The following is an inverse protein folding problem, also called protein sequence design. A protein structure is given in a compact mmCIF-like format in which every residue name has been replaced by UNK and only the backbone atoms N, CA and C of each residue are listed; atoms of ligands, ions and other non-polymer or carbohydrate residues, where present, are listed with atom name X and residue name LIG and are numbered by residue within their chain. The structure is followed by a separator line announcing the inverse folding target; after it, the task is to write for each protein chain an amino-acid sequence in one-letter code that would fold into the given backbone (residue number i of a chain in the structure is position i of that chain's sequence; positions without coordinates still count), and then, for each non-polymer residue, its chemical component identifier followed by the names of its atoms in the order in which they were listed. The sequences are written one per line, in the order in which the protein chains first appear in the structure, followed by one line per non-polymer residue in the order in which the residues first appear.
data_IF_875300812032
#
_entry.id   IF_875300812032
#
_cell.length_a   1.000
_cell.length_b   1.000
_cell.length_c   1.000
_cell.angle_alpha   90.00
_cell.angle_beta   90.00
_cell.angle_gamma   90.00
#
_symmetry.space_group_name_H-M   'P 1'
#
loop_
_entity.id
_entity.type
_entity.pdbx_description
1 polymer ?
#
# COMPACT_ATOMS: atom_id res chain seq x y z
N UNK A 1 6.03 -1.08 -15.76
CA UNK A 1 6.39 -1.45 -17.05
C UNK A 1 5.85 -0.13 -18.21
N UNK A 2 5.21 0.92 -17.44
CA UNK A 2 4.54 2.23 -18.54
C UNK A 2 5.88 2.95 -18.93
N UNK A 3 7.27 2.70 -18.51
CA UNK A 3 7.81 3.76 -18.83
C UNK A 3 9.01 3.50 -20.20
N UNK A 4 8.86 1.59 -20.26
CA UNK A 4 9.65 1.28 -21.57
C UNK A 4 8.56 1.90 -22.58
N UNK A 5 7.23 1.88 -22.68
CA UNK A 5 6.17 1.76 -23.46
C UNK A 5 6.61 3.14 -24.19
N UNK A 6 6.41 4.34 -23.27
CA UNK A 6 6.63 5.86 -23.79
C UNK A 6 8.34 5.96 -24.68
N UNK A 7 9.21 5.46 -24.70
CA UNK A 7 10.14 5.49 -25.06
C UNK A 7 10.60 4.29 -26.39
N UNK A 8 9.93 3.42 -25.89
CA UNK A 8 9.83 2.43 -27.08
C UNK A 8 9.05 2.71 -28.72
N UNK A 9 7.98 4.00 -27.97
CA UNK A 9 7.31 4.99 -29.18
C UNK A 9 7.66 6.15 -29.26
N UNK A 10 8.64 6.41 -28.88
CA UNK A 10 9.25 7.34 -29.07
C UNK A 10 10.71 7.12 -30.45
N UNK A 11 11.22 5.94 -29.94
CA UNK A 11 12.07 4.89 -30.73
C UNK A 11 11.20 4.69 -32.02
N UNK A 12 9.79 3.72 -32.08
CA UNK A 12 9.47 3.86 -32.78
C UNK A 12 8.50 5.10 -33.79
N UNK A 13 8.37 6.01 -33.26
CA UNK A 13 8.30 7.37 -34.29
C UNK A 13 9.44 7.81 -35.12
N UNK A 14 10.55 7.85 -34.09
CA UNK A 14 11.94 8.44 -34.69
C UNK A 14 12.49 7.26 -35.75
N UNK A 15 11.79 5.62 -35.94
CA UNK A 15 12.47 4.85 -36.79
C UNK A 15 11.57 4.73 -38.15
N UNK A 16 10.34 4.74 -37.95
CA UNK A 16 9.46 4.71 -38.62
C UNK A 16 9.01 6.06 -39.36
N UNK A 17 8.89 7.17 -38.47
CA UNK A 17 8.84 8.88 -39.17
C UNK A 17 6.74 8.92 -38.81
N UNK A 18 6.39 10.07 -38.37
CA UNK A 18 5.51 10.20 -37.90
C UNK A 18 4.20 10.35 -38.94
N UNK A 19 4.74 10.36 -40.01
CA UNK A 19 3.59 10.15 -41.21
C UNK A 19 3.29 8.44 -41.95
N UNK A 20 4.22 8.01 -41.95
CA UNK A 20 4.34 6.70 -41.96
C UNK A 20 3.38 5.72 -41.30
N UNK A 21 2.91 5.73 -40.60
CA UNK A 21 2.02 5.21 -39.08
C UNK A 21 0.17 5.96 -39.84
N UNK A 22 -0.36 4.76 -40.17
CA UNK A 22 -1.54 4.79 -40.33
C UNK A 22 -2.30 5.61 -39.10
N UNK A 23 -3.02 6.13 -39.69
CA UNK A 23 -3.84 7.40 -38.52
C UNK A 23 -4.37 6.73 -37.69
N UNK A 24 -5.06 5.51 -37.40
CA UNK A 24 -6.15 4.74 -36.64
C UNK A 24 -5.09 3.96 -35.72
N UNK A 25 -3.79 3.70 -36.34
CA UNK A 25 -2.32 2.85 -35.27
C UNK A 25 -2.06 4.09 -34.39
N UNK A 26 -1.92 4.90 -34.88
CA UNK A 26 -1.27 6.41 -34.12
C UNK A 26 -2.32 6.76 -33.14
N UNK A 27 -3.58 6.45 -33.25
CA UNK A 27 -4.82 6.82 -32.24
C UNK A 27 -4.30 6.18 -31.50
N UNK A 28 -4.26 4.67 -31.80
CA UNK A 28 -4.82 3.56 -30.87
C UNK A 28 -3.66 3.42 -30.02
N UNK A 29 -2.16 3.86 -30.60
CA UNK A 29 -0.51 4.15 -29.36
C UNK A 29 -1.39 4.94 -28.34
N UNK A 30 -1.21 6.23 -28.96
CA UNK A 30 -1.43 7.27 -27.96
C UNK A 30 -2.58 6.90 -27.03
N UNK A 31 -3.80 6.08 -27.00
CA UNK A 31 -4.53 5.87 -25.79
C UNK A 31 -4.02 5.12 -24.49
N UNK A 32 -3.03 4.02 -25.45
CA UNK A 32 -2.35 3.27 -24.64
C UNK A 32 -1.10 3.95 -23.66
N UNK A 33 -0.43 5.11 -23.96
CA UNK A 33 0.46 5.73 -23.31
C UNK A 33 0.07 6.96 -22.49
N UNK A 34 0.36 7.68 -21.26
CA UNK A 34 0.07 8.60 -20.32
C UNK A 34 0.44 9.93 -20.95
N UNK A 35 -0.53 10.90 -20.83
CA UNK A 35 -0.33 11.98 -21.51
C UNK A 35 0.40 13.11 -19.86
N UNK A 36 1.73 13.33 -20.29
CA UNK A 36 2.22 13.58 -19.00
C UNK A 36 2.09 15.38 -19.17
N UNK A 37 0.65 15.99 -19.69
CA UNK A 37 1.08 17.37 -19.73
C UNK A 37 0.83 18.36 -18.29
N UNK A 38 1.57 17.27 -17.50
CA UNK A 38 2.10 18.00 -16.10
C UNK A 38 2.80 19.11 -15.60
N UNK A 39 2.15 20.72 -15.46
CA UNK A 39 2.81 21.63 -15.31
C UNK A 39 3.49 22.00 -14.04
N UNK A 40 2.76 21.08 -13.20
CA UNK A 40 3.01 21.20 -11.66
C UNK A 40 3.61 20.36 -11.04
N UNK A 41 4.76 20.29 -10.47
CA UNK A 41 5.88 18.85 -9.91
C UNK A 41 5.13 18.35 -8.80
N UNK A 42 4.02 18.65 -8.01
CA UNK A 42 3.08 18.39 -7.06
C UNK A 42 1.99 17.15 -7.39
N UNK A 43 1.77 17.28 -8.79
CA UNK A 43 0.77 16.41 -9.10
C UNK A 43 1.74 15.15 -9.34
N UNK A 44 3.04 15.12 -9.63
CA UNK A 44 3.38 13.81 -9.83
C UNK A 44 3.85 13.00 -8.57
N UNK A 45 3.78 13.83 -7.88
CA UNK A 45 3.42 13.04 -5.96
C UNK A 45 1.86 12.81 -5.73
N UNK A 46 0.77 13.14 -6.65
CA UNK A 46 -0.08 12.86 -5.62
C UNK A 46 -1.34 12.65 -7.25
N UNK A 47 -2.75 12.66 -6.33
CA UNK A 47 -3.83 12.47 -7.38
C UNK A 47 -4.44 13.61 -7.59
N UNK A 48 -4.38 13.86 -8.96
CA UNK A 48 -4.94 15.26 -9.26
C UNK A 48 -6.09 15.29 -10.16
N UNK A 49 -6.24 13.94 -11.00
CA UNK A 49 -7.38 13.55 -11.90
C UNK A 49 -7.21 14.95 -12.95
N UNK A 50 -6.23 14.57 -13.88
CA UNK A 50 -6.19 15.95 -14.42
C UNK A 50 -6.20 17.59 -14.41
N UNK A 51 -6.82 17.88 -12.96
CA UNK A 51 -6.27 19.34 -12.31
C UNK A 51 -5.01 19.69 -12.28
N UNK A 52 -4.51 21.10 -12.63
CA UNK A 52 -3.80 21.74 -12.78
C UNK A 52 -4.20 23.26 -12.48
N UNK A 53 -2.62 23.99 -12.37
CA UNK A 53 -2.96 25.01 -12.07
C UNK A 53 -3.13 25.90 -13.27
N UNK A 54 -4.05 26.92 -13.85
CA UNK A 54 -4.43 27.39 -14.75
C UNK A 54 -3.59 29.01 -14.70
N UNK A 55 -2.79 29.24 -15.17
CA UNK A 55 -2.32 30.52 -15.66
C UNK A 55 -3.59 31.29 -16.29
N UNK A 56 -3.61 32.88 -16.04
CA UNK A 56 -4.18 33.78 -16.54
C UNK A 56 -4.04 35.34 -16.03
N UNK A 57 -5.09 35.58 -16.43
CA UNK A 57 -5.05 37.33 -16.40
C UNK A 57 -6.95 37.63 -15.44
N UNK A 58 -6.64 38.38 -14.45
CA UNK A 58 -7.72 39.26 -13.92
C UNK A 58 -8.13 40.30 -14.70
N UNK A 59 -8.93 40.08 -15.39
CA UNK A 59 -9.33 41.64 -15.91
C UNK A 59 -10.66 42.66 -15.11
N UNK A 60 -10.10 43.74 -14.90
CA UNK A 60 -10.71 44.89 -13.63
C UNK A 60 -12.28 44.90 -14.65
N UNK A 61 -13.66 45.10 -13.91
CA UNK A 61 -14.65 45.02 -14.27
C UNK A 61 -14.74 46.52 -15.05
N UNK A 62 -14.10 48.01 -14.87
CA UNK A 62 -14.60 48.98 -15.59
C UNK A 62 -13.43 49.49 -16.34
N UNK A 63 -12.50 49.22 -16.48
CA UNK A 63 -10.95 49.69 -16.79
C UNK A 63 -10.41 48.81 -17.72
N UNK A 64 -10.73 47.74 -17.59
CA UNK A 64 -10.20 46.27 -18.62
C UNK A 64 -8.37 45.96 -18.35
N UNK A 65 -8.23 46.84 -17.49
CA UNK A 65 -7.03 46.31 -16.92
C UNK A 65 -6.50 44.78 -16.55
N UNK A 66 -5.55 44.22 -16.79
CA UNK A 66 -5.04 43.08 -17.34
C UNK A 66 -3.90 42.84 -16.35
N UNK A 67 -4.31 41.94 -15.00
CA UNK A 67 -3.25 41.75 -13.68
C UNK A 67 -2.93 40.44 -13.36
N UNK A 68 -2.09 39.48 -14.06
CA UNK A 68 -1.25 38.60 -14.01
C UNK A 68 -2.09 37.22 -12.42
N UNK A 69 -2.44 36.38 -13.08
CA UNK A 69 -2.85 35.91 -11.56
C UNK A 69 -2.91 34.18 -11.91
N UNK A 70 -2.87 33.27 -11.37
CA UNK A 70 -2.73 32.17 -11.21
C UNK A 70 -4.06 31.54 -10.56
N UNK A 71 -4.53 30.23 -10.32
CA UNK A 71 -5.74 29.51 -9.62
C UNK A 71 -4.95 28.14 -9.63
N UNK A 72 -4.88 28.05 -8.40
CA UNK A 72 -4.88 26.47 -7.77
C UNK A 72 -5.53 25.90 -7.62
N UNK A 73 -5.54 24.30 -8.11
CA UNK A 73 -6.90 23.47 -7.09
C UNK A 73 -6.38 23.22 -5.51
N UNK A 74 -7.79 22.80 -5.68
CA UNK A 74 -8.16 22.60 -3.93
C UNK A 74 -7.62 21.42 -3.83
N UNK A 75 -6.62 20.88 -2.62
CA UNK A 75 -6.14 19.68 -2.40
C UNK A 75 -5.97 19.99 -0.62
N UNK A 76 -6.46 18.45 -0.68
CA UNK A 76 -6.27 18.12 0.64
C UNK A 76 -5.57 16.59 0.71
N UNK A 77 -5.12 16.36 2.05
CA UNK A 77 -4.17 14.86 2.35
C UNK A 77 -5.10 14.45 3.13
N UNK A 78 -5.15 13.27 2.26
CA UNK A 78 -6.48 12.22 3.03
C UNK A 78 -5.86 10.57 3.16
N UNK A 79 -6.36 9.94 4.17
CA UNK A 79 -6.13 8.55 4.03
C UNK A 79 -7.28 7.88 3.29
N UNK A 80 -7.13 7.22 2.23
CA UNK A 80 -8.13 6.68 1.48
C UNK A 80 -7.72 5.02 1.86
N UNK A 81 -9.02 4.14 2.15
CA UNK A 81 -8.66 2.70 2.14
C UNK A 81 -8.67 1.99 0.93
N UNK A 82 -7.56 1.36 0.81
CA UNK A 82 -6.84 -0.05 -0.22
C UNK A 82 -7.42 -1.02 0.22
N UNK A 83 -8.67 -1.90 -0.53
CA UNK A 83 -9.30 -2.89 -0.20
C UNK A 83 -8.32 -4.18 -0.17
N UNK A 84 -7.57 -4.00 -1.92
CA UNK A 84 -6.61 -5.10 -2.38
C UNK A 84 -5.02 -5.27 -1.68
N UNK A 85 -4.66 -4.07 -1.00
CA UNK A 85 -3.59 -3.57 -0.07
C UNK A 85 -3.72 -3.79 1.77
N UNK A 86 -5.04 -4.38 1.66
CA UNK A 86 -5.78 -4.08 3.51
C UNK A 86 -5.07 -2.95 4.20
N UNK A 87 -5.07 -1.77 3.37
CA UNK A 87 -3.98 -1.03 4.17
C UNK A 87 -4.76 0.80 3.85
N UNK A 88 -4.63 1.66 5.08
CA UNK A 88 -4.98 3.45 4.62
C UNK A 88 -3.72 3.83 4.16
N UNK A 89 -3.71 4.30 2.39
CA UNK A 89 -2.48 4.96 1.59
C UNK A 89 -2.75 6.52 2.15
N UNK A 90 -2.18 7.21 2.84
CA UNK A 90 -2.07 8.91 2.47
C UNK A 90 -1.67 9.15 1.16
N UNK A 91 -1.91 10.02 0.72
CA UNK A 91 -2.20 10.39 -0.34
C UNK A 91 -3.06 12.51 -0.53
N UNK A 92 -2.03 13.01 -1.09
CA UNK A 92 -2.39 14.15 -1.49
C UNK A 92 -3.28 14.50 -2.92
N UNK A 93 -4.73 14.51 -2.27
CA UNK A 93 -5.77 14.41 -3.56
C UNK A 93 -6.76 16.02 -3.88
N UNK A 94 -6.90 15.80 -5.08
CA UNK A 94 -8.03 17.10 -5.05
C UNK A 94 -9.01 16.66 -4.70
N UNK A 95 -9.91 17.69 -4.53
CA UNK A 95 -11.72 17.66 -4.01
C UNK A 95 -12.49 16.97 -5.02
N UNK A 96 -11.57 17.55 -6.68
CA UNK A 96 -12.53 16.40 -7.82
C UNK A 96 -12.24 14.95 -7.95
N UNK A 97 -10.70 14.40 -7.36
CA UNK A 97 -10.41 13.33 -7.31
C UNK A 97 -11.24 12.45 -6.47
N UNK A 98 -11.04 12.88 -4.85
CA UNK A 98 -12.32 12.05 -4.13
C UNK A 98 -13.66 12.19 -4.52
N UNK A 99 -13.82 12.91 -5.16
CA UNK A 99 -15.58 12.95 -5.90
C UNK A 99 -15.47 11.74 -7.04
N UNK A 100 -14.17 11.57 -7.74
CA UNK A 100 -14.01 10.56 -8.62
C UNK A 100 -13.99 8.88 -8.39
N UNK A 101 -13.49 9.15 -6.88
CA UNK A 101 -12.96 7.85 -6.06
C UNK A 101 -14.25 7.53 -5.35
N UNK A 102 -15.17 8.38 -5.15
CA UNK A 102 -15.79 8.43 -4.32
C UNK A 102 -17.33 7.52 -4.81
N UNK A 103 -17.45 7.97 -6.41
CA UNK A 103 -18.52 7.75 -7.71
C UNK A 103 -17.74 6.19 -8.29
N UNK A 104 -16.61 5.80 -8.15
CA UNK A 104 -15.93 4.94 -8.64
C UNK A 104 -16.16 3.61 -7.53
N UNK A 105 -16.58 3.61 -6.36
CA UNK A 105 -16.40 2.96 -5.28
C UNK A 105 -15.35 2.83 -4.63
N UNK A 106 -14.45 3.27 -4.57
CA UNK A 106 -13.13 3.59 -4.05
C UNK A 106 -11.83 3.87 -4.74
N UNK A 107 -10.51 3.99 -3.78
CA UNK A 107 -9.18 4.18 -4.46
C UNK A 107 -8.90 3.02 -5.46
N UNK A 108 -9.17 1.63 -5.53
CA UNK A 108 -8.77 0.91 -6.35
C UNK A 108 -9.55 0.69 -7.38
N UNK A 109 -10.65 0.63 -7.65
CA UNK A 109 -11.98 0.58 -8.50
C UNK A 109 -11.74 1.97 -9.34
N UNK A 110 -11.22 3.41 -8.77
CA UNK A 110 -11.26 4.75 -9.69
C UNK A 110 -9.53 4.22 -10.47
N UNK A 111 -8.72 3.31 -9.33
CA UNK A 111 -7.36 3.27 -10.67
C UNK A 111 -6.96 2.19 -11.49
N UNK A 112 -8.21 1.27 -11.30
CA UNK A 112 -8.51 0.16 -12.46
C UNK A 112 -9.49 0.77 -13.56
N UNK A 113 -10.51 1.21 -13.22
CA UNK A 113 -11.45 2.31 -14.55
C UNK A 113 -10.75 3.14 -15.17
N UNK A 114 -9.39 4.00 -14.20
CA UNK A 114 -9.40 5.37 -15.08
C UNK A 114 -8.28 4.68 -16.29
N UNK A 115 -8.54 5.37 -17.41
CA UNK A 115 -7.39 4.83 -18.66
C UNK A 115 -5.92 5.56 -18.22
N UNK A 116 -4.87 4.29 -19.01
CA UNK A 116 -3.47 4.77 -19.14
C UNK A 116 -3.48 6.32 -19.15
N UNK A 117 -4.00 7.29 -20.65
CA UNK A 117 -3.75 8.27 -20.92
C UNK A 117 -4.61 9.13 -19.81
N UNK A 118 -5.51 9.48 -19.20
CA UNK A 118 -5.71 9.85 -17.91
C UNK A 118 -5.01 10.17 -16.78
N UNK A 119 -4.00 9.36 -16.48
CA UNK A 119 -3.14 8.63 -16.09
C UNK A 119 -2.01 9.71 -15.57
N UNK A 120 -1.95 11.15 -15.33
CA UNK A 120 -1.11 11.99 -15.69
C UNK A 120 0.53 11.35 -14.60
N UNK A 121 0.18 10.76 -13.43
CA UNK A 121 0.87 10.66 -12.71
C UNK A 121 1.88 9.00 -12.75
N UNK A 122 3.33 9.23 -12.81
CA UNK A 122 3.70 8.43 -12.66
C UNK A 122 3.28 7.41 -11.58
N UNK A 123 3.49 7.65 -9.88
CA UNK A 123 2.50 6.67 -8.88
C UNK A 123 1.35 6.19 -8.99
N UNK A 124 0.79 6.74 -9.98
CA UNK A 124 -0.71 6.28 -10.27
C UNK A 124 -0.80 5.32 -11.16
N UNK A 125 0.28 5.23 -11.96
CA UNK A 125 0.39 4.27 -12.88
C UNK A 125 1.29 2.75 -11.74
N UNK A 126 2.11 2.72 -11.71
CA UNK A 126 2.55 2.14 -10.49
C UNK A 126 1.68 1.52 -9.42
N UNK A 127 0.91 2.06 -9.12
CA UNK A 127 -0.39 1.67 -8.00
C UNK A 127 -1.00 0.93 -9.17
N UNK A 128 -1.75 1.17 -10.09
CA UNK A 128 -2.51 0.48 -11.00
C UNK A 128 -1.71 -0.84 -11.26
N UNK A 129 -0.76 -0.74 -12.06
CA UNK A 129 0.05 -2.29 -12.29
C UNK A 129 0.40 -3.25 -10.82
N UNK A 130 0.00 -2.72 -10.06
CA UNK A 130 0.53 -2.82 -8.75
C UNK A 130 -0.80 -4.24 -8.22
N UNK A 131 -2.10 -3.07 -9.00
CA UNK A 131 -3.10 -3.55 -8.33
C UNK A 131 -3.51 -4.46 -9.12
N UNK A 132 -3.59 -4.41 -10.65
CA UNK A 132 -3.99 -5.29 -11.46
C UNK A 132 -2.99 -6.50 -11.31
N UNK A 133 -2.01 -6.50 -11.04
CA UNK A 133 -1.28 -7.86 -10.41
C UNK A 133 -1.67 -8.48 -9.36
N UNK A 134 -1.96 -7.94 -8.40
CA UNK A 134 -2.64 -8.61 -7.39
C UNK A 134 -4.35 -9.25 -7.60
N UNK A 135 -4.74 -8.10 -8.17
CA UNK A 135 -6.48 -9.04 -8.63
C UNK A 135 -6.50 -10.17 -9.42
N UNK A 136 -5.08 -10.12 -10.14
CA UNK A 136 -4.65 -11.11 -11.58
C UNK A 136 -4.58 -12.96 -10.51
N UNK A 137 -3.20 -12.77 -9.86
CA UNK A 137 -2.76 -13.35 -8.46
C UNK A 137 -4.20 -13.67 -7.83
N UNK A 138 -4.66 -12.83 -7.29
CA UNK A 138 -6.50 -13.32 -6.73
C UNK A 138 -7.24 -14.12 -7.12
N UNK A 139 -7.50 -13.74 -8.54
CA UNK A 139 -8.34 -14.31 -9.07
C UNK A 139 -7.99 -15.67 -10.19
N UNK A 140 -6.47 -16.29 -9.87
CA UNK A 140 -6.38 -17.29 -10.14
C UNK A 140 -5.77 -18.26 -8.82
N UNK A 141 -6.40 -17.80 -7.81
CA UNK A 141 -6.70 -18.66 -6.06
C UNK A 141 -7.95 -19.27 -6.46
N UNK A 142 -8.37 -20.60 -6.89
CA UNK A 142 -9.28 -21.22 -6.69
C UNK A 142 -10.02 -21.24 -5.31
N UNK A 143 -11.18 -20.56 -5.14
CA UNK A 143 -11.65 -20.42 -4.61
C UNK A 143 -12.13 -22.03 -4.01
N UNK A 144 -11.19 -23.28 -3.59
CA UNK A 144 -11.47 -24.03 -3.63
C UNK A 144 -12.51 -23.96 -1.80
N UNK A 145 -14.13 -24.31 -2.28
CA UNK A 145 -15.02 -24.65 -1.49
C UNK A 145 -14.90 -26.03 -0.94
N UNK A 146 -13.60 -26.08 0.22
CA UNK A 146 -13.89 -26.82 1.12
C UNK A 146 -14.57 -27.71 1.41
N UNK A 147 -14.88 -29.51 1.73
CA UNK A 147 -16.38 -30.01 2.60
C UNK A 147 -15.69 -29.74 3.70
N UNK A 148 -16.85 -29.91 4.71
CA UNK A 148 -16.84 -29.55 6.44
C UNK A 148 -16.10 -30.65 6.94
N UNK A 149 -15.74 -31.46 6.28
CA UNK A 149 -14.90 -33.15 6.92
C UNK A 149 -13.60 -31.95 6.85
N UNK A 150 -12.81 -31.98 5.64
CA UNK A 150 -11.93 -30.94 5.45
C UNK A 150 -11.45 -29.73 5.93
N UNK A 151 -12.44 -28.62 6.31
CA UNK A 151 -12.36 -27.85 6.91
C UNK A 151 -11.78 -28.15 8.74
N UNK A 152 -12.65 -29.55 9.12
CA UNK A 152 -12.40 -30.33 10.95
C UNK A 152 -11.26 -30.54 10.64
N UNK A 153 -9.97 -31.18 9.91
CA UNK A 153 -9.13 -31.73 9.55
C UNK A 153 -7.83 -30.09 10.35
N UNK A 154 -8.50 -29.38 8.94
CA UNK A 154 -7.26 -28.35 8.77
C UNK A 154 -7.66 -27.80 10.51
N UNK A 155 -8.93 -27.31 11.01
CA UNK A 155 -8.90 -27.07 12.58
C UNK A 155 -8.02 -27.48 13.06
N UNK A 156 -8.62 -28.79 13.62
CA UNK A 156 -7.12 -29.87 14.21
C UNK A 156 -6.07 -29.79 14.11
N UNK A 157 -5.35 -29.71 12.69
CA UNK A 157 -4.05 -29.02 12.45
C UNK A 157 -3.86 -28.10 12.85
N UNK A 158 -4.51 -26.94 12.88
CA UNK A 158 -4.18 -25.47 13.15
C UNK A 158 -4.04 -25.37 15.01
N UNK A 159 -5.02 -26.15 15.38
CA UNK A 159 -4.70 -26.03 17.11
C UNK A 159 -3.66 -26.77 17.50
N UNK A 160 -3.04 -28.12 16.62
CA UNK A 160 -2.29 -28.97 16.56
C UNK A 160 -0.74 -28.25 16.70
N UNK A 161 -0.51 -27.19 15.34
CA UNK A 161 0.31 -26.45 15.11
C UNK A 161 0.50 -25.60 16.12
N UNK A 162 -0.29 -24.56 16.62
CA UNK A 162 -0.11 -23.87 17.65
C UNK A 162 0.01 -24.58 19.25
N UNK A 163 -0.05 -25.43 19.02
CA UNK A 163 0.48 -26.35 20.39
C UNK A 163 1.98 -26.60 20.10
N UNK A 164 2.12 -27.39 19.53
CA UNK A 164 3.47 -27.15 18.98
C UNK A 164 4.36 -25.65 19.09
N UNK A 165 3.68 -25.22 18.33
CA UNK A 165 4.74 -23.97 18.32
C UNK A 165 5.04 -23.17 20.02
N UNK A 166 3.66 -23.46 20.86
CA UNK A 166 4.00 -22.89 22.19
C UNK A 166 5.17 -23.97 23.03
N UNK A 167 5.22 -25.60 22.59
CA UNK A 167 5.63 -26.18 23.29
C UNK A 167 6.99 -25.99 22.89
N UNK A 168 7.61 -25.64 21.70
CA UNK A 168 8.81 -24.87 21.13
C UNK A 168 9.40 -23.81 22.00
N UNK A 169 8.77 -23.14 21.87
CA UNK A 169 8.46 -21.72 22.63
C UNK A 169 8.91 -21.97 24.24
N UNK A 170 7.99 -22.77 24.62
CA UNK A 170 8.59 -23.13 25.95
C UNK A 170 9.77 -24.29 26.35
N UNK A 171 10.19 -24.99 25.53
CA UNK A 171 11.52 -25.41 25.36
C UNK A 171 12.49 -24.42 24.73
N UNK A 172 12.53 -23.92 23.81
CA UNK A 172 13.50 -22.68 24.11
C UNK A 172 14.02 -21.94 24.81
N UNK A 173 12.61 -21.53 25.58
CA UNK A 173 13.37 -20.87 26.79
C UNK A 173 13.80 -21.25 27.97
N UNK A 174 13.05 -22.61 28.29
CA UNK A 174 13.82 -23.83 29.09
C UNK A 174 15.43 -24.17 28.70
N UNK A 175 15.77 -24.05 27.67
CA UNK A 175 16.92 -24.63 27.24
C UNK A 175 17.79 -23.02 27.12
N UNK A 176 17.22 -21.60 26.97
CA UNK A 176 17.56 -20.48 27.59
C UNK A 176 18.37 -20.62 28.72
N UNK A 177 17.44 -20.39 29.85
CA UNK A 177 17.84 -20.81 31.56
C UNK A 177 18.45 -22.05 31.53
N UNK A 178 19.02 -23.39 31.21
CA UNK A 178 19.61 -23.97 31.18
C UNK A 178 21.05 -23.70 31.09
N UNK A 179 21.03 -23.29 29.96
CA UNK A 179 22.29 -22.67 28.80
C UNK A 179 22.81 -21.21 30.01
N UNK A 180 22.17 -20.69 30.62
CA UNK A 180 22.87 -19.32 31.62
C UNK A 180 23.01 -20.06 33.01
N UNK A 181 22.66 -21.41 33.44
CA UNK A 181 22.72 -21.84 34.88
C UNK A 181 24.56 -22.75 34.46
N UNK A 182 25.01 -22.61 33.48
CA UNK A 182 26.21 -23.28 33.28
C UNK A 182 27.51 -22.05 33.15
N UNK A 183 26.97 -20.75 33.20
CA UNK A 183 28.29 -20.26 33.44
C UNK A 183 28.42 -20.09 34.85
N UNK A 184 27.48 -20.27 36.00
CA UNK A 184 27.81 -20.07 37.31
C UNK A 184 28.09 -21.25 38.26
N UNK A 185 29.10 -22.32 37.53
CA UNK A 185 29.86 -23.44 38.34
C UNK A 185 31.88 -22.99 37.68
N UNK A 186 32.29 -21.81 38.10
CA UNK A 186 33.81 -22.18 37.92
C UNK A 186 34.00 -21.44 39.37
N UNK A 187 34.22 -22.39 40.48
CA UNK A 187 34.89 -21.70 41.79
C UNK A 187 34.52 -21.75 43.36
N UNK A 188 34.85 -23.35 43.59
CA UNK A 188 34.47 -23.83 45.11
C UNK A 188 35.24 -22.92 46.18
N UNK A 189 34.34 -22.55 46.86
CA UNK A 189 34.81 -22.61 48.55
C UNK A 189 35.16 -21.45 49.33
N UNK A 190 34.57 -21.45 50.99
CA UNK A 190 33.77 -22.71 51.65
C UNK A 190 33.21 -22.04 52.84
N UNK A 191 32.15 -22.90 53.28
CA UNK A 191 31.46 -22.78 54.49
C UNK A 191 30.71 -21.68 55.39
N UNK A 192 30.16 -21.73 55.96
CA UNK A 192 29.05 -21.04 57.40
C UNK A 192 27.73 -20.62 57.22
N UNK A 193 26.94 -21.66 57.72
CA UNK A 193 26.16 -21.56 59.00
C UNK A 193 24.67 -20.80 58.36
N UNK A 194 23.60 -21.46 58.93
CA UNK A 194 22.18 -20.31 59.06
C UNK A 194 20.79 -20.74 58.55
N UNK A 195 19.99 -21.56 59.54
CA UNK A 195 18.55 -21.89 59.46
C UNK A 195 17.89 -20.15 58.96
N UNK A 196 16.49 -20.95 58.47
CA UNK A 196 15.51 -20.44 58.46
C UNK A 196 14.52 -20.60 57.15
N UNK A 197 13.03 -21.34 57.59
CA UNK A 197 11.90 -21.53 57.22
C UNK A 197 11.19 -20.58 57.16
N UNK A 198 10.48 -19.36 56.26
CA UNK A 198 9.23 -18.79 56.51
C UNK A 198 8.66 -19.27 54.75
N UNK A 199 7.43 -19.61 54.67
CA UNK A 199 6.11 -19.68 54.06
C UNK A 199 5.80 -18.00 53.84
N UNK A 200 5.23 -17.46 52.87
CA UNK A 200 3.87 -16.97 52.91
C UNK A 200 3.71 -16.94 51.39
N UNK A 201 2.98 -17.97 50.75
CA UNK A 201 1.59 -17.40 50.57
C UNK A 201 1.48 -16.60 49.13
N UNK A 202 0.10 -17.38 48.91
CA UNK A 202 0.02 -16.95 46.92
C UNK A 202 -1.02 -15.67 47.34
N UNK A 203 -0.49 -15.11 46.23
CA UNK A 203 -1.23 -13.70 45.98
C UNK A 203 -1.71 -13.67 43.60
N UNK A 204 -3.39 -13.34 43.88
CA UNK A 204 -3.95 -13.55 42.84
C UNK A 204 -3.91 -12.80 41.72
N UNK A 205 -2.99 -13.28 40.28
CA UNK A 205 -2.84 -11.77 39.13
C UNK A 205 -4.43 -11.40 38.87
N UNK A 206 -4.19 -10.13 39.18
CA UNK A 206 -5.24 -9.30 38.96
C UNK A 206 -5.73 -8.85 37.39
N UNK A 207 -6.69 -9.39 36.94
CA UNK A 207 -6.69 -8.81 35.67
C UNK A 207 -7.53 -7.43 35.19
N UNK A 208 -6.59 -6.44 34.66
CA UNK A 208 -6.92 -5.17 34.21
C UNK A 208 -7.98 -5.38 33.10
N UNK A 209 -9.00 -4.95 33.15
CA UNK A 209 -9.86 -4.21 31.79
C UNK A 209 -10.00 -3.27 31.44
N UNK A 210 -9.13 -2.54 30.79
CA UNK A 210 -9.52 -1.05 30.34
C UNK A 210 -10.64 -0.81 29.51
N UNK A 211 -11.08 0.19 29.70
CA UNK A 211 -12.53 0.78 28.92
C UNK A 211 -12.02 1.27 27.70
#
# INVERSE_FOLDING_TARGET
MAFRSKEMFKKIIRKVGEENLLPGVKESLKKCLPDNKVVMGRAKRGLYAGRHIQFGNQVSEDGGNKSRRNWKPNVQEKRLFSYILDRHIRVKVTTHAIRCIDKAGGIDEYLLKTPYHKMDTEMGLFWKTKIEKMYEELGGMEVVFFSPEDEAKFEQGFKDLKLAERTARRETRRKNYMASGKQQKTEEGPEGSGTEERTIEDAPIQMAANA
#
